data_IF_782704855881
#
_entry.id   IF_782704855881
#
_cell.length_a   1.000
_cell.length_b   1.000
_cell.length_c   1.000
_cell.angle_alpha   90.00
_cell.angle_beta   90.00
_cell.angle_gamma   90.00
#
_symmetry.space_group_name_H-M   'P 1'
#
loop_
_entity.id
_entity.type
_entity.pdbx_description
1 polymer ?
#
# COMPACT_ATOMS: atom_id res chain seq x y z
N UNK A 1 -3.35 6.77 25.82
CA UNK A 1 -3.46 8.32 25.36
C UNK A 1 -3.42 8.83 24.07
N UNK A 2 -4.32 8.83 23.89
CA UNK A 2 -4.95 9.05 22.18
C UNK A 2 -3.74 10.40 21.73
N UNK A 3 -2.90 9.79 20.47
CA UNK A 3 -2.44 11.13 19.40
C UNK A 3 -3.77 11.93 18.32
N UNK A 4 -3.13 12.97 18.04
CA UNK A 4 -4.39 13.56 17.19
C UNK A 4 -3.56 13.77 16.28
N UNK A 5 -4.24 14.40 14.67
CA UNK A 5 -3.17 15.02 14.15
C UNK A 5 -3.95 16.00 13.26
N UNK A 6 -3.46 17.08 13.51
CA UNK A 6 -3.66 18.08 13.03
C UNK A 6 -3.32 18.77 11.41
N UNK A 7 -3.91 19.62 10.91
CA UNK A 7 -3.59 20.43 10.17
C UNK A 7 -3.22 21.72 10.17
N UNK A 8 -1.77 22.18 10.26
CA UNK A 8 -1.67 23.45 10.87
C UNK A 8 -1.01 24.44 10.02
N UNK A 9 -1.35 25.69 10.41
CA UNK A 9 -0.72 26.79 9.71
C UNK A 9 0.66 26.77 9.07
N UNK A 10 1.05 27.85 8.43
CA UNK A 10 2.56 27.64 7.81
C UNK A 10 3.65 27.81 8.87
N UNK A 11 3.24 28.65 9.61
CA UNK A 11 4.42 29.34 10.65
C UNK A 11 4.22 28.88 11.93
N UNK A 12 3.23 27.56 12.47
CA UNK A 12 3.35 26.48 13.60
C UNK A 12 4.09 25.52 12.66
N UNK A 13 4.04 25.00 11.60
CA UNK A 13 4.67 24.34 10.57
C UNK A 13 6.35 24.59 10.98
N UNK A 14 6.49 25.88 10.36
CA UNK A 14 8.05 26.03 10.55
C UNK A 14 8.72 26.28 11.75
N UNK A 15 7.72 26.67 12.90
CA UNK A 15 8.33 26.70 14.53
C UNK A 15 8.54 24.98 14.64
N UNK A 16 7.76 24.64 14.64
CA UNK A 16 7.65 23.17 15.02
C UNK A 16 8.81 22.50 14.29
N UNK A 17 8.84 22.44 12.97
CA UNK A 17 9.96 21.87 12.45
C UNK A 17 11.49 22.34 12.50
N UNK A 18 11.64 23.47 13.17
CA UNK A 18 12.80 24.10 13.68
C UNK A 18 12.81 23.45 15.12
N UNK A 19 12.03 23.28 15.96
CA UNK A 19 12.05 22.62 17.23
C UNK A 19 12.31 20.92 16.53
N UNK A 20 11.87 20.30 15.98
CA UNK A 20 11.76 18.90 15.46
C UNK A 20 13.62 19.12 15.26
N UNK A 21 14.25 19.37 14.46
CA UNK A 21 15.88 19.40 14.09
C UNK A 21 16.76 19.54 15.07
N UNK A 22 15.72 20.56 15.92
CA UNK A 22 17.08 21.01 17.09
C UNK A 22 17.06 19.76 17.79
N UNK A 23 15.99 18.78 17.85
CA UNK A 23 15.55 17.55 18.89
C UNK A 23 16.67 16.77 18.21
N UNK A 24 17.17 16.27 16.87
CA UNK A 24 17.35 15.25 15.96
C UNK A 24 18.78 15.37 15.13
N UNK A 25 20.09 16.47 15.94
CA UNK A 25 20.69 16.99 15.43
C UNK A 25 21.73 15.40 14.52
N UNK A 26 21.15 14.45 14.69
CA UNK A 26 22.06 13.17 14.45
C UNK A 26 21.22 12.75 13.12
N UNK A 27 20.04 13.49 12.70
CA UNK A 27 19.19 13.56 11.44
C UNK A 27 19.63 14.34 10.31
N UNK A 28 19.85 16.24 11.00
CA UNK A 28 19.71 17.40 10.37
C UNK A 28 21.11 18.00 10.67
N UNK A 29 22.27 17.09 10.75
CA UNK A 29 23.28 18.03 11.05
C UNK A 29 23.76 18.95 9.84
N UNK A 30 23.24 19.27 8.98
CA UNK A 30 23.77 19.70 7.85
C UNK A 30 22.89 21.55 7.57
N UNK A 31 23.50 22.75 8.44
CA UNK A 31 22.83 23.53 8.85
C UNK A 31 22.03 24.22 7.59
N UNK A 32 22.94 24.99 6.78
CA UNK A 32 22.31 24.88 5.12
C UNK A 32 21.58 24.07 4.45
N UNK A 33 20.87 23.21 4.91
CA UNK A 33 19.85 22.28 4.01
C UNK A 33 18.66 22.19 5.53
N UNK A 34 19.05 22.68 6.62
CA UNK A 34 17.80 22.80 7.70
C UNK A 34 17.00 24.05 7.20
N UNK A 35 17.74 25.47 7.04
CA UNK A 35 17.01 26.39 6.53
C UNK A 35 16.31 26.25 5.50
N UNK A 36 16.76 25.49 4.50
CA UNK A 36 16.01 24.88 2.97
C UNK A 36 14.44 24.12 3.18
N UNK A 37 14.90 23.27 3.94
CA UNK A 37 13.67 22.12 5.28
C UNK A 37 12.50 23.81 5.87
N UNK A 38 12.95 24.23 6.83
CA UNK A 38 11.98 25.37 7.06
C UNK A 38 11.40 26.13 6.26
N UNK A 39 11.85 26.56 5.29
CA UNK A 39 11.41 27.21 4.62
C UNK A 39 10.63 26.69 3.68
N UNK A 40 11.10 25.25 3.15
CA UNK A 40 10.12 24.56 2.21
C UNK A 40 8.79 24.31 2.67
N UNK A 41 8.70 23.98 3.92
CA UNK A 41 7.69 23.38 5.34
C UNK A 41 6.30 24.82 4.70
N UNK A 42 7.12 25.62 4.97
CA UNK A 42 5.95 27.09 4.70
C UNK A 42 5.17 27.14 3.67
N UNK A 43 5.07 26.45 2.56
CA UNK A 43 4.66 25.94 1.00
C UNK A 43 3.59 25.18 0.98
N UNK A 44 3.89 24.26 1.74
CA UNK A 44 3.42 23.14 1.58
C UNK A 44 2.26 22.49 2.95
N UNK A 45 1.63 21.57 2.65
CA UNK A 45 0.44 20.38 3.56
C UNK A 45 0.80 20.30 4.74
N UNK A 46 1.05 20.37 6.23
CA UNK A 46 1.48 20.10 6.94
C UNK A 46 0.77 19.30 8.07
N UNK A 47 0.97 17.92 8.43
CA UNK A 47 0.35 17.46 9.59
C UNK A 47 1.02 17.49 10.69
N UNK A 48 0.15 17.50 11.62
CA UNK A 48 1.33 18.31 13.06
C UNK A 48 0.43 16.95 13.96
N UNK A 49 1.22 15.76 14.65
CA UNK A 49 0.72 14.92 15.70
C UNK A 49 0.87 16.00 16.83
N UNK A 50 0.00 15.73 17.88
CA UNK A 50 -0.07 16.21 19.04
C UNK A 50 -0.93 15.43 20.27
N UNK A 51 -0.09 15.48 21.33
CA UNK A 51 -0.14 14.94 22.74
C UNK A 51 -0.50 15.94 23.71
N UNK A 52 -1.69 15.84 24.09
CA UNK A 52 -2.10 16.85 25.48
C UNK A 52 -1.68 18.62 25.35
N UNK A 53 -2.34 18.71 23.90
CA UNK A 53 -1.89 19.98 23.65
C UNK A 53 -0.51 20.57 22.70
N UNK A 54 0.51 19.32 23.08
CA UNK A 54 1.66 20.00 22.64
C UNK A 54 2.02 19.68 21.50
N UNK A 55 2.67 19.69 20.11
CA UNK A 55 3.21 19.35 19.29
C UNK A 55 4.55 18.68 19.05
N UNK A 56 4.32 17.37 18.72
CA UNK A 56 5.41 16.52 18.85
C UNK A 56 5.97 16.03 17.74
N UNK A 57 4.99 15.85 16.52
CA UNK A 57 5.74 15.09 14.97
C UNK A 57 5.40 16.22 13.82
N UNK A 58 5.99 16.13 12.78
CA UNK A 58 5.18 17.05 12.13
C UNK A 58 5.36 16.40 10.19
N UNK A 59 4.62 15.95 9.42
CA UNK A 59 5.08 15.70 8.25
C UNK A 59 4.38 16.59 7.22
N UNK A 60 5.44 17.11 6.31
CA UNK A 60 5.29 18.27 5.44
C UNK A 60 4.76 17.58 3.98
N UNK A 61 4.30 17.82 3.43
CA UNK A 61 3.45 17.08 2.01
C UNK A 61 3.14 18.18 0.88
N UNK A 62 3.70 18.02 -0.15
CA UNK A 62 3.94 18.67 -1.18
C UNK A 62 3.13 17.97 -2.56
N UNK A 63 2.54 18.34 -3.72
CA UNK A 63 2.46 17.78 -5.01
C UNK A 63 3.08 18.59 -6.24
N UNK A 64 4.30 18.10 -6.17
CA UNK A 64 5.02 18.48 -7.63
C UNK A 64 4.31 18.30 -8.64
N UNK A 65 3.75 17.24 -9.10
CA UNK A 65 2.74 17.08 -9.91
C UNK A 65 1.22 16.57 -9.11
N UNK A 66 0.11 16.79 -10.54
CA UNK A 66 -1.12 16.62 -9.84
C UNK A 66 -1.52 15.20 -9.32
N UNK A 67 -0.90 14.37 -9.85
CA UNK A 67 -1.13 12.50 -9.77
C UNK A 67 -0.07 12.22 -8.81
N UNK A 68 1.24 13.26 -8.31
CA UNK A 68 2.08 12.53 -7.17
C UNK A 68 2.17 13.44 -6.33
N UNK A 69 1.92 12.92 -4.72
CA UNK A 69 2.19 13.46 -3.59
C UNK A 69 3.66 13.39 -3.45
N UNK A 70 4.15 13.93 -2.21
CA UNK A 70 5.65 14.37 -1.93
C UNK A 70 5.92 14.72 -0.74
N UNK A 71 6.45 13.81 0.19
CA UNK A 71 6.75 13.85 1.36
C UNK A 71 8.16 14.64 1.49
N UNK A 72 8.21 15.81 1.34
CA UNK A 72 8.85 16.96 1.40
C UNK A 72 9.79 16.84 2.80
N UNK A 73 9.36 16.31 3.83
CA UNK A 73 9.65 16.41 5.11
C UNK A 73 8.88 15.82 6.18
N UNK A 74 9.76 14.76 7.03
CA UNK A 74 8.93 14.26 8.18
C UNK A 74 9.85 14.18 9.34
N UNK A 75 8.93 13.94 10.54
CA UNK A 75 9.83 14.32 11.56
C UNK A 75 9.24 14.47 13.09
N UNK A 76 9.66 13.33 13.80
CA UNK A 76 9.01 13.18 15.46
C UNK A 76 10.30 13.41 16.18
N UNK A 77 10.09 14.20 17.31
CA UNK A 77 10.71 14.19 18.71
C UNK A 77 10.93 12.99 19.13
N UNK A 78 12.67 12.93 19.49
CA UNK A 78 13.55 11.53 20.00
C UNK A 78 12.47 10.54 21.03
N UNK A 79 11.68 11.74 22.02
CA UNK A 79 11.13 11.10 23.23
C UNK A 79 9.99 10.01 22.61
N UNK A 80 9.18 10.33 21.65
CA UNK A 80 8.15 9.76 21.11
C UNK A 80 8.09 8.98 19.94
N UNK A 81 9.50 8.86 19.60
CA UNK A 81 9.49 7.84 18.17
C UNK A 81 9.05 6.48 18.84
N UNK A 82 9.42 5.79 18.07
CA UNK A 82 8.34 3.74 18.17
C UNK A 82 7.42 3.90 18.99
N UNK A 83 6.43 4.73 18.72
CA UNK A 83 4.89 5.05 19.43
C UNK A 83 3.77 5.19 18.60
N UNK A 84 4.08 4.76 17.50
CA UNK A 84 3.53 4.65 16.29
C UNK A 84 2.73 6.01 15.60
N UNK A 85 3.42 7.05 16.12
CA UNK A 85 3.07 8.20 15.76
C UNK A 85 3.49 8.57 13.99
N UNK A 86 4.41 8.53 13.62
CA UNK A 86 5.15 8.18 12.15
C UNK A 86 4.16 7.25 11.25
N UNK A 87 3.54 6.45 11.73
CA UNK A 87 2.56 5.84 11.11
C UNK A 87 0.97 6.44 11.10
N UNK A 88 0.65 7.20 11.80
CA UNK A 88 -0.61 8.10 11.96
C UNK A 88 -0.23 8.83 11.36
N UNK A 89 0.54 10.14 11.08
CA UNK A 89 1.38 11.03 10.00
C UNK A 89 0.85 10.74 8.61
N UNK A 90 1.79 9.11 8.10
CA UNK A 90 1.64 9.24 7.93
C UNK A 90 0.56 8.60 7.02
N UNK A 91 -0.29 7.96 7.42
CA UNK A 91 -1.77 7.49 6.95
C UNK A 91 -2.56 8.45 7.06
N UNK A 92 -2.92 10.10 7.49
CA UNK A 92 -3.04 11.04 7.04
C UNK A 92 -2.83 11.82 6.06
N UNK A 93 -1.52 11.62 5.98
CA UNK A 93 -1.35 12.41 4.58
C UNK A 93 -1.59 11.89 3.67
N UNK A 94 -1.70 10.38 3.53
CA UNK A 94 -1.80 9.68 2.43
C UNK A 94 -3.90 9.52 2.25
N UNK A 95 -4.29 9.67 3.20
CA UNK A 95 -6.07 10.04 3.11
C UNK A 95 -6.17 11.47 2.62
N UNK A 96 -5.41 12.41 2.84
CA UNK A 96 -5.51 13.74 2.60
C UNK A 96 -4.72 13.41 0.71
N UNK A 97 -3.63 13.00 0.13
CA UNK A 97 -3.47 12.76 -1.18
C UNK A 97 -4.22 11.98 -1.73
N UNK A 98 -4.59 11.32 -1.37
CA UNK A 98 -5.78 10.47 -2.15
C UNK A 98 -7.08 10.99 -2.30
N UNK A 99 -7.72 11.67 -1.06
CA UNK A 99 -8.88 12.66 -1.69
C UNK A 99 -8.42 14.18 -2.56
N UNK A 100 -7.03 14.83 -2.67
CA UNK A 100 -6.32 15.55 -3.65
C UNK A 100 -6.22 15.03 -5.25
N UNK A 101 -6.81 13.93 -5.40
CA UNK A 101 -6.46 12.67 -6.61
C UNK A 101 -5.19 12.28 -6.57
N UNK A 102 -4.03 12.01 -6.19
CA UNK A 102 -2.87 12.05 -6.09
C UNK A 102 -3.18 10.33 -6.34
N UNK A 103 -2.29 9.47 -7.38
CA UNK A 103 -2.37 8.24 -6.94
C UNK A 103 -0.95 7.63 -6.95
N UNK A 104 -0.11 8.38 -6.56
CA UNK A 104 1.12 8.17 -5.67
C UNK A 104 1.85 9.19 -4.81
N UNK A 105 2.47 8.46 -4.35
CA UNK A 105 3.06 9.45 -2.75
C UNK A 105 4.68 8.52 -3.27
N UNK A 106 5.42 9.69 -3.15
CA UNK A 106 7.25 9.90 -3.47
C UNK A 106 7.50 10.13 -1.89
N UNK A 107 8.87 9.81 -1.26
CA UNK A 107 9.62 10.33 -0.74
C UNK A 107 11.01 10.31 -1.07
N UNK A 108 12.16 10.74 -0.64
CA UNK A 108 13.53 10.79 -0.49
C UNK A 108 14.19 10.40 0.98
N UNK A 109 15.22 9.51 0.52
CA UNK A 109 16.03 9.51 1.83
C UNK A 109 17.34 9.39 1.91
N UNK A 110 18.52 8.85 2.62
CA UNK A 110 20.09 8.33 1.93
C UNK A 110 19.61 6.24 1.96
N UNK A 111 20.42 6.39 1.06
CA UNK A 111 20.68 5.24 0.45
C UNK A 111 21.01 3.98 1.12
N UNK A 112 20.25 2.63 1.66
CA UNK A 112 21.18 1.60 2.72
C UNK A 112 22.29 1.42 2.62
N UNK A 113 23.37 2.19 1.02
CA UNK A 113 24.42 1.62 1.31
C UNK A 113 25.29 2.40 1.34
N UNK A 114 24.92 3.55 2.33
CA UNK A 114 25.73 4.50 3.02
C UNK A 114 25.77 4.21 4.67
N UNK A 115 25.26 3.00 4.90
CA UNK A 115 25.70 2.39 5.94
C UNK A 115 25.44 3.15 7.47
N UNK A 116 24.38 4.34 7.50
CA UNK A 116 24.01 5.18 8.20
C UNK A 116 22.56 4.15 8.74
N UNK A 117 22.99 3.72 10.43
CA UNK A 117 21.86 3.75 10.80
C UNK A 117 20.61 3.61 11.48
N UNK A 118 20.95 5.09 11.62
CA UNK A 118 19.55 6.07 11.59
C UNK A 118 18.53 6.50 10.33
N UNK A 119 19.51 6.40 9.32
CA UNK A 119 18.64 6.65 7.86
C UNK A 119 18.40 5.01 7.64
N UNK A 120 19.58 3.90 7.82
CA UNK A 120 18.62 2.52 7.19
C UNK A 120 17.58 2.20 7.81
N UNK A 121 16.91 2.90 9.50
CA UNK A 121 15.36 2.69 9.89
C UNK A 121 14.74 3.55 9.86
N UNK A 122 15.04 4.55 8.67
CA UNK A 122 14.09 5.59 8.23
C UNK A 122 13.53 4.82 6.28
N UNK A 123 14.83 3.73 5.99
CA UNK A 123 14.26 3.26 5.01
C UNK A 123 13.48 1.99 5.26
N UNK A 124 13.99 1.28 6.16
CA UNK A 124 12.83 0.45 6.80
C UNK A 124 11.19 1.24 7.20
N UNK A 125 11.55 1.76 7.44
CA UNK A 125 9.99 2.20 8.25
C UNK A 125 9.44 2.92 6.76
N UNK A 126 9.75 3.18 5.89
CA UNK A 126 8.81 3.84 4.63
C UNK A 126 8.46 2.01 3.88
N UNK A 127 9.49 1.28 3.41
CA UNK A 127 8.99 -0.17 2.90
C UNK A 127 8.26 -0.94 3.99
N UNK A 128 8.12 -0.85 5.01
CA UNK A 128 6.71 -1.19 6.08
C UNK A 128 5.69 -0.56 5.84
N UNK A 129 5.31 0.79 5.08
CA UNK A 129 4.40 0.89 4.91
C UNK A 129 4.23 1.43 3.32
N UNK A 130 4.33 0.45 2.81
CA UNK A 130 4.37 0.39 1.59
C UNK A 130 4.79 0.74 0.17
N UNK A 131 6.17 1.76 0.79
CA UNK A 131 6.90 2.24 -0.23
C UNK A 131 7.94 1.18 -0.76
N UNK A 132 8.19 1.57 -2.21
CA UNK A 132 9.28 0.74 -2.87
C UNK A 132 10.52 1.25 -3.24
N UNK A 133 11.62 1.08 -3.37
CA UNK A 133 12.61 1.67 -3.85
C UNK A 133 12.28 1.93 -5.61
N UNK A 134 12.77 3.04 -5.96
CA UNK A 134 12.61 3.34 -7.38
C UNK A 134 13.97 3.43 -8.26
N UNK A 135 14.70 4.30 -7.43
CA UNK A 135 16.48 4.20 -8.10
C UNK A 135 17.00 5.22 -7.16
N UNK A 136 18.31 4.83 -6.93
CA UNK A 136 19.29 5.89 -6.71
C UNK A 136 20.03 6.75 -7.44
N UNK A 137 20.10 7.75 -6.62
CA UNK A 137 20.39 9.20 -7.62
C UNK A 137 21.49 9.85 -6.49
N UNK A 138 22.69 10.55 -7.12
CA UNK A 138 23.38 11.03 -5.87
C UNK A 138 23.32 12.55 -6.71
N UNK A 139 22.63 13.48 -6.15
CA UNK A 139 22.45 15.24 -6.58
C UNK A 139 23.78 15.47 -6.48
N UNK A 140 24.53 16.16 -7.49
CA UNK A 140 25.73 17.08 -7.75
C UNK A 140 26.16 18.12 -6.43
N UNK A 141 25.29 18.50 -5.69
CA UNK A 141 25.80 18.99 -3.98
C UNK A 141 25.58 18.30 -3.15
N UNK A 142 25.42 17.22 -3.29
CA UNK A 142 25.27 16.25 -1.57
C UNK A 142 26.20 15.19 -2.23
N UNK A 143 27.00 14.85 -0.88
CA UNK A 143 28.24 14.09 -1.09
C UNK A 143 27.30 12.44 -1.07
N UNK A 144 25.93 12.24 -0.11
CA UNK A 144 25.51 11.08 -0.19
C UNK A 144 24.47 10.65 -1.83
N UNK A 145 24.97 9.35 -1.61
CA UNK A 145 23.52 8.80 -2.34
C UNK A 145 22.35 8.26 -1.85
N UNK A 146 21.33 9.15 -2.34
CA UNK A 146 19.70 9.21 -1.88
C UNK A 146 19.29 7.75 -2.63
N UNK A 147 18.23 7.22 -2.11
CA UNK A 147 17.04 6.47 -2.50
C UNK A 147 15.81 7.23 -2.39
N UNK A 148 15.10 6.90 -3.97
CA UNK A 148 13.85 7.73 -3.90
C UNK A 148 13.09 6.25 -4.14
N UNK A 149 11.81 6.39 -3.07
CA UNK A 149 11.02 5.59 -2.92
C UNK A 149 9.56 6.02 -3.64
N UNK A 150 8.73 4.77 -3.93
CA UNK A 150 7.73 5.68 -4.19
C UNK A 150 6.30 4.53 -3.80
N UNK A 151 5.52 4.85 -3.24
CA UNK A 151 4.12 4.14 -2.85
C UNK A 151 3.03 4.61 -3.80
N UNK A 152 2.07 3.42 -4.57
CA UNK A 152 1.33 3.66 -5.26
C UNK A 152 -0.02 4.38 -3.90
N UNK A 153 -0.89 5.07 -3.98
CA UNK A 153 -2.05 5.64 -3.17
C UNK A 153 -3.57 4.89 -4.03
N UNK A 154 -4.42 4.73 -3.36
CA UNK A 154 -5.57 3.96 -3.99
C UNK A 154 -5.69 2.70 -4.99
N UNK A 155 -5.16 1.99 -3.62
CA UNK A 155 -4.93 0.30 -4.25
C UNK A 155 -6.22 -0.33 -3.18
N UNK A 156 -7.40 -0.33 -3.55
CA UNK A 156 -8.80 -0.86 -2.94
C UNK A 156 -8.05 -2.24 -2.13
N UNK A 157 -7.41 -2.90 -3.16
CA UNK A 157 -6.98 -4.08 -2.14
C UNK A 157 -5.98 -3.74 -0.82
N UNK A 158 -4.85 -3.00 -1.18
CA UNK A 158 -4.11 -2.38 -0.27
C UNK A 158 -4.53 -1.65 0.89
N UNK A 159 -5.89 -0.77 0.90
CA UNK A 159 -7.00 -0.61 1.56
C UNK A 159 -7.70 -1.62 3.06
N UNK A 160 -7.94 -2.90 1.89
CA UNK A 160 -8.18 -3.66 2.53
C UNK A 160 -7.75 -4.83 3.21
N UNK A 161 -6.74 -4.63 2.92
CA UNK A 161 -5.63 -5.36 3.83
C UNK A 161 -5.14 -4.93 4.66
N UNK A 162 -5.16 -3.46 4.86
CA UNK A 162 -4.86 -2.33 6.28
C UNK A 162 -6.18 -2.31 7.42
N UNK A 163 -7.52 -2.18 5.98
CA UNK A 163 -8.39 -2.63 7.44
C UNK A 163 -8.63 -3.69 7.99
N UNK A 164 -8.22 -5.12 7.64
CA UNK A 164 -8.33 -6.35 7.82
C UNK A 164 -7.35 -7.16 9.36
N UNK A 165 -6.18 -6.13 8.98
CA UNK A 165 -4.91 -6.71 10.02
C UNK A 165 -5.99 -5.87 11.27
N UNK A 166 -6.19 -4.51 11.16
CA UNK A 166 -6.81 -3.36 11.88
C UNK A 166 -7.97 -3.84 12.76
N UNK A 167 -8.86 -4.99 11.93
CA UNK A 167 -9.70 -5.25 12.41
C UNK A 167 -9.51 -6.26 13.56
N UNK A 168 -8.29 -7.68 13.00
CA UNK A 168 -7.64 -8.53 13.43
C UNK A 168 -6.84 -7.83 14.90
N UNK A 169 -6.34 -6.83 14.96
CA UNK A 169 -5.57 -5.99 16.36
C UNK A 169 -6.21 -6.07 17.18
N UNK A 170 -8.04 -5.56 16.43
CA UNK A 170 -8.83 -4.79 17.67
C UNK A 170 -9.66 -6.53 18.09
N UNK A 171 -9.09 -7.25 18.34
CA UNK A 171 -10.07 -8.85 18.27
C UNK A 171 -11.24 -9.49 17.17
N UNK A 172 -11.54 -8.61 16.02
CA UNK A 172 -12.30 -9.01 15.12
C UNK A 172 -11.39 -9.90 14.46
N UNK A 173 -11.35 -11.15 14.43
CA UNK A 173 -10.69 -12.20 13.63
C UNK A 173 -11.57 -13.95 14.14
N UNK A 174 -10.96 -14.58 12.36
CA UNK A 174 -11.68 -15.80 12.46
C UNK A 174 -11.11 -17.05 13.31
N UNK A 175 -12.15 -17.45 14.16
CA UNK A 175 -11.62 -18.41 15.42
C UNK A 175 -10.71 -19.41 14.46
N UNK A 176 -10.99 -20.55 13.44
CA UNK A 176 -10.00 -21.17 12.65
C UNK A 176 -10.69 -20.92 11.43
N UNK A 177 -9.53 -22.06 10.50
CA UNK A 177 -9.81 -22.00 8.91
C UNK A 177 -10.80 -22.65 8.53
N UNK A 178 -12.00 -22.98 9.56
CA UNK A 178 -12.96 -24.08 9.04
C UNK A 178 -14.03 -22.95 8.34
N UNK A 179 -14.22 -21.85 9.59
CA UNK A 179 -15.52 -21.15 9.67
C UNK A 179 -15.25 -20.37 8.50
N UNK A 180 -14.03 -19.77 7.78
CA UNK A 180 -13.79 -18.53 6.74
C UNK A 180 -13.69 -19.42 5.34
N UNK A 181 -13.75 -21.07 5.33
CA UNK A 181 -14.12 -21.83 4.58
C UNK A 181 -15.40 -21.83 4.32
N UNK A 182 -16.32 -21.94 5.07
CA UNK A 182 -17.42 -22.09 5.43
C UNK A 182 -18.23 -20.61 5.06
N UNK A 183 -17.55 -19.52 5.94
CA UNK A 183 -18.07 -18.14 4.73
C UNK A 183 -17.96 -17.87 3.73
N UNK A 184 -16.56 -18.52 3.21
CA UNK A 184 -16.55 -18.77 1.84
C UNK A 184 -17.29 -19.44 0.62
N UNK A 185 -17.76 -20.55 1.17
CA UNK A 185 -19.43 -21.45 0.89
C UNK A 185 -20.54 -20.41 0.76
N UNK A 186 -20.65 -19.79 2.02
CA UNK A 186 -22.02 -18.85 1.92
C UNK A 186 -22.11 -18.43 1.09
N UNK A 187 -21.13 -17.49 0.89
CA UNK A 187 -21.04 -15.83 -0.40
C UNK A 187 -20.98 -17.01 -1.44
N UNK A 188 -20.66 -18.62 -2.02
CA UNK A 188 -21.25 -18.21 -3.00
C UNK A 188 -22.61 -19.12 -3.36
N UNK A 189 -23.12 -20.06 -2.06
CA UNK A 189 -24.53 -19.43 -2.52
C UNK A 189 -25.26 -18.56 -2.66
N UNK A 190 -24.93 -17.56 -1.69
CA UNK A 190 -26.03 -16.15 -2.04
C UNK A 190 -25.46 -15.62 -3.66
N UNK A 191 -24.51 -15.65 -3.92
CA UNK A 191 -24.27 -15.33 -5.87
C UNK A 191 -25.20 -16.36 -6.64
N UNK A 192 -25.33 -17.55 -6.12
CA UNK A 192 -26.38 -18.50 -7.06
C UNK A 192 -28.20 -17.76 -6.39
N UNK A 193 -28.50 -17.94 -5.41
CA UNK A 193 -29.47 -17.48 -4.91
C UNK A 193 -29.46 -16.22 -5.88
N UNK A 194 -29.08 -15.09 -5.75
CA UNK A 194 -29.20 -13.90 -6.24
C UNK A 194 -29.38 -13.78 -7.80
N UNK A 195 -28.22 -14.95 -8.65
CA UNK A 195 -28.76 -14.97 -10.08
C UNK A 195 -30.08 -15.66 -10.40
N UNK A 196 -30.46 -16.88 -9.44
CA UNK A 196 -31.75 -17.43 -9.57
C UNK A 196 -32.88 -16.60 -9.50
N UNK A 197 -33.31 -15.72 -7.96
CA UNK A 197 -34.02 -14.77 -8.07
C UNK A 197 -34.06 -13.77 -9.21
N UNK A 198 -33.10 -13.59 -10.04
CA UNK A 198 -32.97 -12.55 -11.19
C UNK A 198 -33.10 -11.41 -10.75
N UNK A 199 -31.71 -11.34 -9.37
CA UNK A 199 -32.00 -9.62 -8.56
C UNK A 199 -31.26 -8.73 -9.94
N UNK A 200 -31.27 -7.19 -9.11
CA UNK A 200 -30.48 -6.55 -9.99
C UNK A 200 -29.40 -6.56 -9.87
N UNK A 201 -28.62 -6.32 -11.26
CA UNK A 201 -26.71 -6.38 -11.12
C UNK A 201 -26.13 -6.05 -10.31
N UNK A 202 -26.41 -5.28 -9.67
CA UNK A 202 -25.49 -4.07 -8.86
C UNK A 202 -25.40 -4.98 -7.26
N UNK A 203 -26.62 -6.17 -7.09
CA UNK A 203 -26.79 -6.94 -5.86
C UNK A 203 -26.13 -8.15 -6.57
N UNK A 204 -26.15 -8.52 -7.40
CA UNK A 204 -24.85 -9.34 -8.01
C UNK A 204 -23.60 -9.42 -7.90
N UNK A 205 -23.29 -8.05 -8.02
CA UNK A 205 -21.96 -7.82 -8.05
C UNK A 205 -21.35 -7.45 -6.69
N UNK A 206 -22.47 -6.58 -5.52
CA UNK A 206 -22.59 -7.18 -3.65
C UNK A 206 -21.95 -8.49 -3.54
N UNK A 207 -23.02 -9.25 -3.73
CA UNK A 207 -22.01 -10.49 -3.50
C UNK A 207 -20.50 -11.66 -4.09
N UNK A 208 -20.78 -11.04 -5.34
CA UNK A 208 -18.92 -11.16 -5.66
C UNK A 208 -18.09 -10.27 -4.83
N UNK A 209 -18.43 -9.45 -4.59
CA UNK A 209 -17.82 -8.41 -3.52
C UNK A 209 -17.36 -9.58 -2.34
N UNK A 210 -18.33 -9.95 -2.01
CA UNK A 210 -18.03 -10.48 -0.49
C UNK A 210 -17.24 -11.59 -0.57
N UNK A 211 -17.38 -12.75 -1.75
CA UNK A 211 -16.79 -14.03 -2.18
C UNK A 211 -15.06 -13.51 -2.13
N UNK A 212 -15.11 -12.27 -2.93
CA UNK A 212 -13.75 -11.67 -2.82
C UNK A 212 -13.03 -11.43 -1.98
N UNK A 213 -13.59 -10.70 -0.86
CA UNK A 213 -13.60 -10.35 0.55
C UNK A 213 -12.78 -10.97 1.34
N UNK A 214 -14.04 -12.69 1.18
CA UNK A 214 -13.83 -13.41 2.12
C UNK A 214 -12.64 -13.99 1.26
N UNK A 215 -12.20 -14.55 0.10
CA UNK A 215 -10.99 -14.83 -0.24
C UNK A 215 -9.80 -14.34 0.11
N UNK A 216 -9.86 -12.56 -0.13
CA UNK A 216 -8.55 -12.13 0.62
C UNK A 216 -8.50 -12.15 2.19
N UNK A 217 -9.78 -12.37 3.31
CA UNK A 217 -9.50 -12.43 4.26
C UNK A 217 -8.94 -13.84 4.66
N UNK A 218 -9.44 -14.57 3.70
CA UNK A 218 -8.61 -16.21 4.13
C UNK A 218 -6.90 -15.94 3.66
N UNK A 219 -6.86 -15.43 2.76
CA UNK A 219 -5.29 -15.42 2.11
C UNK A 219 -4.56 -14.76 3.25
N UNK A 220 -4.97 -13.35 4.22
CA UNK A 220 -4.30 -13.00 4.92
C UNK A 220 -4.14 -13.97 6.29
N UNK A 221 -5.64 -14.45 7.05
CA UNK A 221 -5.62 -15.38 7.67
C UNK A 221 -4.66 -16.59 7.76
N UNK A 222 -4.29 -17.32 6.79
CA UNK A 222 -3.48 -18.48 6.49
C UNK A 222 -2.40 -18.04 5.91
N UNK A 223 -1.60 -16.70 6.36
CA UNK A 223 -0.37 -16.11 6.68
C UNK A 223 0.25 -15.56 5.46
N UNK A 224 -0.49 -15.60 3.87
CA UNK A 224 -0.39 -15.26 2.45
C UNK A 224 -0.04 -13.76 2.41
N UNK A 225 0.67 -12.72 1.46
CA UNK A 225 0.33 -12.20 0.82
C UNK A 225 -0.67 -12.03 -0.37
N UNK A 226 -1.64 -11.27 -0.15
CA UNK A 226 -2.90 -11.29 -1.25
C UNK A 226 -1.98 -10.42 -2.62
N UNK A 227 -0.99 -9.99 -2.43
CA UNK A 227 -0.85 -9.27 -4.01
C UNK A 227 0.50 -10.27 -4.73
N UNK A 228 1.23 -10.80 -3.80
CA UNK A 228 2.30 -11.79 -4.62
C UNK A 228 1.22 -13.04 -4.87
N UNK A 229 0.12 -13.82 -3.98
CA UNK A 229 -1.27 -14.58 -4.76
C UNK A 229 -1.45 -14.23 -6.37
N UNK A 230 -2.05 -13.38 -5.81
CA UNK A 230 -2.90 -12.59 -7.33
C UNK A 230 -1.38 -12.71 -8.47
N UNK A 231 -0.22 -12.19 -8.01
CA UNK A 231 0.54 -11.99 -9.39
C UNK A 231 1.14 -13.91 -9.46
N UNK A 232 1.48 -14.83 -8.68
CA UNK A 232 0.91 -16.19 -8.67
C UNK A 232 -0.11 -16.92 -9.70
N UNK A 233 -0.97 -16.52 -9.54
CA UNK A 233 -2.46 -16.42 -10.14
C UNK A 233 -2.22 -16.18 -11.73
N UNK A 234 -1.86 -15.04 -11.89
CA UNK A 234 -1.50 -14.41 -13.40
C UNK A 234 -0.17 -14.95 -13.90
N UNK A 235 0.79 -15.48 -13.51
CA UNK A 235 2.04 -16.35 -14.44
C UNK A 235 1.23 -17.51 -14.37
N UNK A 236 0.78 -18.13 -13.52
CA UNK A 236 0.28 -19.74 -13.35
C UNK A 236 -1.45 -19.80 -14.75
N UNK A 237 -2.18 -18.66 -14.87
CA UNK A 237 -2.77 -18.83 -15.64
C UNK A 237 -2.20 -18.58 -17.04
N UNK A 238 -1.40 -17.67 -17.15
CA UNK A 238 -0.79 -17.41 -18.45
C UNK A 238 0.18 -18.86 -19.28
N UNK A 239 0.90 -19.26 -18.15
CA UNK A 239 1.47 -20.36 -18.58
C UNK A 239 0.22 -21.43 -19.47
N UNK A 240 -0.87 -21.52 -18.72
CA UNK A 240 -2.01 -23.11 -19.09
C UNK A 240 -2.55 -22.20 -20.10
N UNK A 241 -2.65 -20.66 -20.28
CA UNK A 241 -2.96 -20.00 -22.14
C UNK A 241 -2.52 -20.44 -23.26
N UNK A 242 -1.38 -20.24 -22.97
CA UNK A 242 0.01 -20.40 -24.07
C UNK A 242 0.17 -22.16 -24.24
N UNK A 243 -0.46 -22.63 -23.23
CA UNK A 243 -0.03 -24.53 -23.57
C UNK A 243 -1.47 -24.84 -23.98
N UNK A 244 -2.83 -24.21 -23.78
CA UNK A 244 -3.77 -24.21 -24.66
C UNK A 244 -3.80 -24.13 -25.68
N UNK A 245 -3.23 -23.04 -26.17
CA UNK A 245 -3.51 -22.14 -27.46
C UNK A 245 -2.26 -23.07 -28.26
N UNK A 246 -1.32 -23.67 -27.76
CA UNK A 246 -0.31 -24.07 -28.58
C UNK A 246 -0.90 -25.76 -28.57
N UNK A 247 -1.60 -26.50 -27.77
CA UNK A 247 -2.79 -27.54 -28.15
C UNK A 247 -3.80 -27.71 -29.12
N UNK A 248 -4.26 -26.28 -29.36
CA UNK A 248 -5.19 -26.38 -29.94
C UNK A 248 -4.82 -25.98 -31.02
N UNK A 249 -3.97 -25.41 -31.67
CA UNK A 249 -3.20 -25.02 -32.80
C UNK A 249 -2.60 -26.09 -33.37
N UNK A 250 -1.95 -27.47 -32.88
CA UNK A 250 -2.09 -28.37 -32.99
C UNK A 250 -2.84 -29.25 -33.80
N UNK A 251 -4.11 -29.04 -32.77
CA UNK A 251 -5.52 -29.88 -33.39
C UNK A 251 -5.65 -29.01 -34.43
N UNK A 252 -4.92 -27.93 -35.31
CA UNK A 252 -5.82 -26.90 -36.38
C UNK A 252 -6.97 -26.02 -35.87
N UNK A 253 -6.98 -25.67 -34.24
CA UNK A 253 -7.89 -25.35 -33.88
C UNK A 253 -7.02 -23.17 -33.66
N UNK A 254 -7.64 -22.54 -34.36
CA UNK A 254 -7.04 -21.39 -34.19
C UNK A 254 -8.27 -20.48 -33.57
N UNK A 255 -9.46 -20.80 -33.25
CA UNK A 255 -10.01 -20.35 -32.03
C UNK A 255 -10.46 -21.36 -31.37
N UNK A 256 -10.75 -21.27 -29.75
CA UNK A 256 -12.31 -21.53 -28.97
C UNK A 256 -13.72 -21.54 -29.11
N UNK A 257 -14.10 -20.17 -29.72
CA UNK A 257 -15.09 -19.54 -30.05
C UNK A 257 -16.64 -20.46 -30.66
N UNK A 258 -17.44 -20.76 -29.69
CA UNK A 258 -18.42 -21.84 -30.67
C UNK A 258 -18.24 -23.29 -30.70
N UNK A 259 -16.63 -24.02 -29.92
CA UNK A 259 -16.33 -25.04 -29.31
C UNK A 259 -17.07 -25.65 -28.49
N UNK A 260 -17.52 -26.81 -28.46
CA UNK A 260 -17.94 -27.53 -27.41
C UNK A 260 -17.54 -27.88 -26.09
N UNK A 261 -18.14 -27.91 -24.94
CA UNK A 261 -17.90 -27.40 -23.26
C UNK A 261 -17.00 -28.15 -23.47
N UNK A 262 -17.18 -29.51 -23.62
CA UNK A 262 -16.22 -31.02 -23.30
C UNK A 262 -14.90 -31.12 -24.23
N UNK A 263 -14.48 -30.30 -25.19
CA UNK A 263 -13.95 -30.15 -26.18
C UNK A 263 -12.93 -28.76 -25.09
N UNK A 264 -13.30 -27.30 -24.70
CA UNK A 264 -12.21 -26.98 -23.79
C UNK A 264 -11.91 -27.36 -22.56
N UNK A 265 -12.96 -28.14 -22.16
CA UNK A 265 -12.53 -28.88 -20.57
C UNK A 265 -11.50 -29.77 -20.86
N UNK A 266 -11.32 -30.49 -21.63
CA UNK A 266 -10.29 -31.41 -22.35
C UNK A 266 -8.96 -30.69 -22.59
N UNK A 267 -8.87 -29.85 -23.15
CA UNK A 267 -7.98 -28.72 -23.77
C UNK A 267 -7.30 -28.02 -22.61
N UNK A 268 -8.02 -27.43 -21.66
CA UNK A 268 -7.56 -27.18 -20.16
C UNK A 268 -7.10 -27.97 -19.27
N UNK A 269 -7.69 -28.91 -18.89
CA UNK A 269 -6.99 -30.44 -18.43
C UNK A 269 -5.80 -30.93 -19.21
N UNK A 270 -5.29 -30.77 -20.21
CA UNK A 270 -4.11 -30.85 -20.94
C UNK A 270 -3.34 -29.92 -20.57
N UNK A 271 -3.56 -28.52 -20.71
CA UNK A 271 -2.62 -27.43 -20.27
C UNK A 271 -2.46 -27.39 -19.34
N UNK A 272 -3.29 -28.18 -18.10
CA UNK A 272 -2.79 -28.10 -16.64
C UNK A 272 -1.55 -29.08 -16.26
N UNK A 273 -1.90 -30.22 -17.45
CA UNK A 273 -0.67 -30.86 -17.05
C UNK A 273 1.01 -30.75 -17.61
N UNK A 274 1.37 -30.16 -18.50
CA UNK A 274 2.19 -29.49 -18.86
C UNK A 274 3.02 -27.96 -18.22
N UNK A 275 1.92 -27.64 -17.51
CA UNK A 275 2.29 -26.14 -17.02
C UNK A 275 2.63 -26.61 -15.33
N UNK A 276 2.84 -27.21 -14.77
CA UNK A 276 3.14 -27.90 -13.73
C UNK A 276 4.62 -27.76 -12.99
#
# INVERSE_FOLDING_TARGET
MGYQIDLISPEKAEQLCCKIIANLPEYFGIPEANASYTSGVRTNINFAAQLDGVYIGLLSLNFPYPSNSNIYWMGVMREYQHQGIGRLLLQEASAYAVKAQAKTMTVETLSPGEKDENYLKTYQFYQKHGFSPLFNLKPTDYQWNMVYLFKQLNSPLQELIVIEREARDYGFDWPNHEMIIEQAISECEEIKEAIAGNEPKYRIQEEIGDLLHTAISLCLFAGFDPDLTLAQIVTKFTARMCSLQAIAKEQGLTTLKGQPTELMIELWNKAKRVGR
#
